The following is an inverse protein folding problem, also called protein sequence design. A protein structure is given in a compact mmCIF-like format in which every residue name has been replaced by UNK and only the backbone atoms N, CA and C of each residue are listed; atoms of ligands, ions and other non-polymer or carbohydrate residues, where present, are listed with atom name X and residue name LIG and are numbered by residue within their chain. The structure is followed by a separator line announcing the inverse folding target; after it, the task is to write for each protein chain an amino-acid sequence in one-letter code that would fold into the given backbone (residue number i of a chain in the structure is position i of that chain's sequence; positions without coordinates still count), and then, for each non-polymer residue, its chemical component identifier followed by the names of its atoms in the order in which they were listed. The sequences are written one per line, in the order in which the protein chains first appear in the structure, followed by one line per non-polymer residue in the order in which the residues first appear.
data_IF_315747767955
#
_entry.id   IF_315747767955
#
_cell.length_a   1.000
_cell.length_b   1.000
_cell.length_c   1.000
_cell.angle_alpha   90.00
_cell.angle_beta   90.00
_cell.angle_gamma   90.00
#
_symmetry.space_group_name_H-M   'P 1'
#
loop_
_entity.id
_entity.type
_entity.pdbx_description
1 polymer ?
#
# COMPACT_ATOMS: atom_id res chain seq x y z
N UNK A 1 36.00 -27.59 -40.09
CA UNK A 1 35.01 -27.61 -40.33
C UNK A 1 34.51 -26.41 -39.27
N UNK A 2 33.31 -25.55 -39.00
CA UNK A 2 32.68 -24.40 -38.49
C UNK A 2 33.62 -22.91 -38.69
N UNK A 3 33.07 -22.65 -39.79
CA UNK A 3 33.05 -20.99 -40.07
C UNK A 3 31.26 -20.92 -40.55
N UNK A 4 30.82 -19.55 -40.16
CA UNK A 4 29.97 -18.87 -40.35
C UNK A 4 28.96 -18.55 -38.84
N UNK A 5 28.77 -17.42 -38.38
CA UNK A 5 28.20 -15.90 -39.48
C UNK A 5 27.50 -15.47 -38.11
N UNK A 6 28.10 -13.86 -37.88
CA UNK A 6 27.32 -12.94 -37.03
C UNK A 6 26.46 -11.89 -38.17
N UNK A 7 25.54 -11.57 -38.19
CA UNK A 7 24.58 -10.99 -39.17
C UNK A 7 24.04 -9.91 -38.24
N UNK A 8 24.31 -8.31 -39.15
CA UNK A 8 23.82 -7.27 -38.79
C UNK A 8 22.27 -6.83 -38.14
N UNK A 9 21.94 -6.33 -36.61
CA UNK A 9 20.84 -5.85 -36.47
C UNK A 9 20.59 -4.23 -37.08
N UNK A 10 21.28 -4.12 -37.96
CA UNK A 10 21.31 -2.28 -38.21
C UNK A 10 20.09 -2.24 -39.61
N UNK A 11 19.14 -3.19 -40.02
CA UNK A 11 18.39 -2.83 -41.35
C UNK A 11 17.00 -3.28 -41.12
N UNK A 12 16.30 -3.70 -39.78
CA UNK A 12 14.71 -3.36 -39.23
C UNK A 12 14.38 -2.11 -39.27
N UNK A 13 15.66 -0.66 -39.31
CA UNK A 13 14.55 0.61 -38.78
C UNK A 13 13.98 1.22 -39.83
N UNK A 14 15.01 1.26 -41.33
CA UNK A 14 14.51 1.65 -42.39
C UNK A 14 13.37 1.30 -43.08
N UNK A 15 12.30 0.57 -42.57
CA UNK A 15 11.67 -0.42 -43.60
C UNK A 15 9.98 0.42 -42.96
N UNK A 16 10.06 1.02 -42.05
CA UNK A 16 9.26 1.66 -41.18
C UNK A 16 8.45 2.69 -41.75
N UNK A 17 9.56 3.45 -42.59
CA UNK A 17 8.83 5.41 -42.99
C UNK A 17 8.17 5.11 -44.30
N UNK A 18 7.44 4.49 -44.60
CA UNK A 18 6.95 4.49 -45.92
C UNK A 18 5.51 4.10 -46.35
N UNK A 19 4.67 4.25 -44.79
CA UNK A 19 2.89 3.62 -45.47
C UNK A 19 2.81 4.66 -43.84
N UNK A 20 2.09 5.71 -44.61
CA UNK A 20 1.12 6.66 -44.54
C UNK A 20 0.57 7.57 -45.59
N UNK A 21 -0.86 7.38 -45.63
CA UNK A 21 -1.38 7.81 -47.15
C UNK A 21 -1.67 9.20 -47.32
N UNK A 22 -1.80 9.83 -48.19
CA UNK A 22 -1.81 11.06 -48.83
C UNK A 22 -2.76 11.86 -48.92
N UNK A 23 -3.36 12.80 -47.84
CA UNK A 23 -4.86 13.53 -47.94
C UNK A 23 -4.23 14.71 -48.27
N UNK A 24 -5.15 15.59 -48.91
CA UNK A 24 -4.72 16.60 -50.21
C UNK A 24 -4.42 17.91 -49.73
N UNK A 25 -3.89 18.78 -50.73
CA UNK A 25 -3.19 19.88 -49.92
C UNK A 25 -4.20 20.88 -50.10
N UNK A 26 -4.15 21.64 -49.04
CA UNK A 26 -3.86 22.99 -48.49
C UNK A 26 -3.10 24.08 -49.33
N UNK A 27 -3.91 24.94 -50.26
CA UNK A 27 -2.69 26.04 -50.85
C UNK A 27 -1.87 26.24 -49.86
N UNK A 28 -0.46 26.62 -50.46
CA UNK A 28 0.55 27.32 -50.02
C UNK A 28 0.39 28.31 -49.60
N UNK A 29 0.01 28.83 -48.51
CA UNK A 29 0.25 30.11 -47.81
C UNK A 29 1.65 30.60 -47.52
N UNK A 30 2.26 31.23 -48.38
CA UNK A 30 4.03 31.91 -47.97
C UNK A 30 4.43 32.10 -46.49
N UNK A 31 5.51 30.69 -46.23
CA UNK A 31 5.49 30.50 -44.68
C UNK A 31 6.79 31.59 -44.08
N UNK A 32 6.30 32.90 -44.47
CA UNK A 32 7.76 33.67 -44.02
C UNK A 32 7.08 35.21 -43.34
N UNK A 33 5.87 34.80 -42.46
CA UNK A 33 5.58 36.09 -41.36
C UNK A 33 6.57 35.98 -40.12
N UNK A 34 7.55 36.74 -39.93
CA UNK A 34 8.77 36.81 -39.12
C UNK A 34 8.20 37.28 -37.77
N UNK A 35 6.85 38.25 -38.40
CA UNK A 35 6.17 39.28 -36.98
C UNK A 35 4.47 38.79 -36.87
N UNK A 36 3.98 39.13 -35.59
CA UNK A 36 2.98 38.88 -35.67
C UNK A 36 1.95 39.69 -36.37
N UNK A 37 0.76 39.79 -37.35
CA UNK A 37 0.23 40.64 -37.95
C UNK A 37 -1.02 41.47 -36.48
N UNK A 38 -1.09 41.29 -35.73
CA UNK A 38 -1.88 41.61 -34.33
C UNK A 38 -0.98 42.39 -34.03
N UNK A 39 0.30 42.48 -33.20
CA UNK A 39 1.35 43.43 -32.33
C UNK A 39 2.62 43.58 -33.40
N UNK A 40 2.52 43.08 -34.44
CA UNK A 40 3.99 43.50 -35.33
C UNK A 40 5.26 43.49 -34.66
N UNK A 41 5.20 42.48 -33.74
CA UNK A 41 6.04 42.26 -33.01
C UNK A 41 7.11 40.91 -33.51
N UNK A 42 8.05 40.17 -33.61
CA UNK A 42 8.65 39.32 -33.72
C UNK A 42 8.46 37.94 -33.08
N UNK A 43 8.01 37.15 -34.37
CA UNK A 43 7.25 35.67 -34.02
C UNK A 43 8.21 34.93 -32.49
N UNK A 44 7.55 34.59 -31.75
CA UNK A 44 8.01 33.74 -30.11
C UNK A 44 8.09 32.40 -31.25
N UNK A 45 8.81 31.47 -30.40
CA UNK A 45 9.88 30.58 -30.76
C UNK A 45 8.23 29.17 -31.12
N UNK A 46 7.05 29.11 -30.50
CA UNK A 46 6.09 28.76 -30.45
C UNK A 46 4.71 29.35 -30.93
N UNK A 47 4.74 29.91 -31.70
CA UNK A 47 3.42 30.87 -32.61
C UNK A 47 2.14 29.64 -32.78
N UNK A 48 1.13 30.20 -32.65
CA UNK A 48 -0.07 29.16 -33.01
C UNK A 48 -0.53 29.49 -34.16
N UNK A 49 -0.51 28.00 -35.41
CA UNK A 49 -1.45 27.97 -36.45
C UNK A 49 -3.05 28.05 -35.99
N UNK A 50 -3.56 28.57 -36.64
CA UNK A 50 -5.50 28.68 -36.72
C UNK A 50 -5.91 27.19 -37.73
N UNK A 51 -6.73 26.93 -37.67
CA UNK A 51 -7.30 25.89 -38.71
C UNK A 51 -7.85 26.19 -40.19
N UNK A 52 -6.96 27.41 -40.18
CA UNK A 52 -7.38 28.44 -41.52
C UNK A 52 -5.76 28.15 -42.37
N UNK A 53 -4.82 27.87 -41.16
CA UNK A 53 -3.73 28.13 -41.92
C UNK A 53 -2.52 29.74 -41.53
N UNK A 54 -3.38 30.59 -40.50
CA UNK A 54 -3.10 32.34 -40.42
C UNK A 54 -2.47 31.72 -38.58
N UNK A 55 -1.26 32.84 -39.09
CA UNK A 55 -0.03 32.01 -37.90
C UNK A 55 -0.14 33.37 -36.70
N UNK A 56 -0.08 33.69 -35.72
CA UNK A 56 -0.19 34.67 -34.67
C UNK A 56 0.65 34.09 -33.26
N UNK A 57 1.21 35.24 -32.77
CA UNK A 57 1.56 35.01 -31.04
C UNK A 57 0.29 34.72 -30.44
N UNK A 58 0.87 34.56 -29.11
CA UNK A 58 0.07 32.85 -28.65
C UNK A 58 -1.08 34.16 -27.24
N UNK A 59 -0.36 35.31 -27.31
CA UNK A 59 -0.60 36.27 -26.96
C UNK A 59 -2.13 36.88 -27.54
N UNK A 60 -1.52 37.98 -28.60
CA UNK A 60 -2.51 38.20 -29.32
C UNK A 60 -3.72 37.33 -29.75
N UNK A 61 -3.52 36.12 -29.78
CA UNK A 61 -4.91 35.21 -30.28
C UNK A 61 -5.42 34.89 -29.63
N UNK A 62 -4.88 34.62 -27.92
CA UNK A 62 -5.36 34.82 -26.44
C UNK A 62 -6.61 35.75 -25.94
N UNK A 63 -5.73 37.19 -26.28
CA UNK A 63 -6.45 38.11 -26.02
C UNK A 63 -7.89 38.49 -26.89
N UNK A 64 -7.45 38.05 -28.74
CA UNK A 64 -8.89 38.44 -29.15
C UNK A 64 -10.03 36.76 -28.86
N UNK A 65 -9.29 35.99 -28.62
CA UNK A 65 -10.41 34.63 -28.20
C UNK A 65 -11.03 34.79 -27.01
N UNK A 66 -10.29 35.74 -26.08
CA UNK A 66 -11.19 36.54 -24.58
C UNK A 66 -12.28 37.99 -24.91
N UNK A 67 -11.85 38.80 -26.14
CA UNK A 67 -12.71 39.50 -26.32
C UNK A 67 -13.94 39.23 -27.00
N UNK A 68 -13.54 38.35 -27.88
CA UNK A 68 -14.86 37.64 -28.34
C UNK A 68 -15.69 36.95 -27.79
N UNK A 69 -15.31 35.77 -26.71
CA UNK A 69 -16.12 35.85 -25.81
C UNK A 69 -17.39 36.55 -24.91
N UNK A 70 -16.53 37.38 -23.93
CA UNK A 70 -16.89 38.11 -23.68
C UNK A 70 -18.02 39.35 -24.17
N UNK A 71 -18.25 39.26 -26.04
CA UNK A 71 -18.99 39.55 -26.54
C UNK A 71 -20.11 38.74 -27.21
N UNK A 72 -20.18 37.61 -26.14
CA UNK A 72 -20.83 36.14 -26.71
C UNK A 72 -20.52 35.75 -28.70
N UNK A 73 -19.92 36.74 -29.15
CA UNK A 73 -19.59 35.86 -30.67
C UNK A 73 -18.96 34.78 -30.88
N UNK A 74 -18.88 34.36 -31.71
CA UNK A 74 -18.34 32.97 -32.32
C UNK A 74 -16.47 33.41 -32.41
N UNK A 75 -15.97 32.54 -31.65
CA UNK A 75 -14.16 32.76 -31.99
C UNK A 75 -13.85 32.24 -33.73
N UNK A 76 -13.57 33.30 -34.03
CA UNK A 76 -13.11 33.67 -35.80
C UNK A 76 -11.71 34.72 -35.84
N UNK A 77 -11.04 33.41 -36.84
CA UNK A 77 -9.63 33.95 -37.03
C UNK A 77 -9.62 35.49 -37.69
N UNK A 78 -9.08 36.34 -36.87
CA UNK A 78 -8.55 38.14 -37.20
C UNK A 78 -8.55 38.22 -38.20
N UNK A 79 -7.84 37.70 -39.38
CA UNK A 79 -7.49 38.05 -40.75
C UNK A 79 -8.20 37.52 -41.72
N UNK A 80 -8.94 35.98 -41.64
CA UNK A 80 -10.14 35.64 -42.58
C UNK A 80 -11.39 35.33 -42.19
N UNK A 81 -11.59 35.94 -41.05
CA UNK A 81 -12.80 35.53 -40.19
C UNK A 81 -13.46 34.18 -40.38
N UNK A 82 -12.42 33.13 -40.87
CA UNK A 82 -13.09 31.93 -40.76
C UNK A 82 -13.55 30.80 -39.00
N UNK A 83 -14.41 30.38 -39.01
CA UNK A 83 -14.85 29.89 -37.70
C UNK A 83 -13.34 29.02 -36.99
N UNK A 84 -13.47 29.31 -35.97
CA UNK A 84 -12.55 28.53 -34.70
C UNK A 84 -12.97 27.35 -34.31
N UNK A 85 -13.17 26.51 -35.04
CA UNK A 85 -14.12 24.96 -34.30
C UNK A 85 -14.56 25.14 -33.10
N UNK A 86 -15.31 24.95 -32.04
CA UNK A 86 -15.77 24.82 -31.17
C UNK A 86 -14.56 24.03 -30.12
N UNK A 87 -14.36 22.62 -30.56
CA UNK A 87 -13.45 21.81 -30.06
C UNK A 87 -11.84 22.84 -29.15
N UNK A 88 -11.35 23.34 -30.61
CA UNK A 88 -10.59 24.38 -30.17
C UNK A 88 -10.44 25.77 -29.39
N UNK A 89 -11.62 26.23 -29.09
CA UNK A 89 -11.51 26.87 -27.47
C UNK A 89 -11.09 26.68 -26.62
N UNK A 90 -12.21 25.69 -25.99
CA UNK A 90 -11.67 25.17 -24.58
C UNK A 90 -10.37 24.92 -24.66
N UNK A 91 -10.06 23.87 -25.82
CA UNK A 91 -8.62 23.61 -25.62
C UNK A 91 -7.50 24.18 -25.41
N UNK A 92 -7.59 25.41 -26.16
CA UNK A 92 -6.20 26.62 -26.47
C UNK A 92 -6.58 27.50 -25.31
N UNK A 93 -7.60 27.52 -24.29
CA UNK A 93 -7.75 28.09 -23.15
C UNK A 93 -6.46 27.34 -22.30
N UNK A 94 -7.35 26.01 -21.81
CA UNK A 94 -6.54 24.92 -21.34
C UNK A 94 -5.08 24.83 -21.32
N UNK A 95 -4.30 24.59 -22.81
CA UNK A 95 -3.12 24.90 -23.48
C UNK A 95 -1.98 26.29 -22.96
N UNK A 96 -2.94 27.46 -22.94
CA UNK A 96 -2.52 28.58 -22.78
C UNK A 96 -2.33 28.88 -21.05
N UNK A 97 -3.85 28.56 -20.54
CA UNK A 97 -3.23 28.72 -18.70
C UNK A 97 -2.10 27.63 -18.10
N UNK A 98 -1.71 26.75 -19.10
CA UNK A 98 -0.73 25.84 -18.63
C UNK A 98 0.99 26.39 -18.97
N UNK A 99 0.69 27.16 -20.17
CA UNK A 99 1.99 27.33 -20.39
C UNK A 99 2.84 28.90 -19.92
N UNK A 100 1.87 29.47 -18.87
CA UNK A 100 2.13 30.73 -18.36
C UNK A 100 3.11 29.74 -16.87
N UNK A 101 2.99 28.62 -16.43
CA UNK A 101 3.09 27.73 -15.78
C UNK A 101 4.78 27.22 -15.99
N UNK A 102 4.67 27.15 -17.53
CA UNK A 102 6.28 26.59 -17.90
C UNK A 102 7.60 27.34 -17.33
N UNK A 103 7.48 28.38 -17.37
CA UNK A 103 8.86 29.13 -16.23
C UNK A 103 8.87 29.06 -14.87
N UNK A 104 7.65 29.12 -14.46
CA UNK A 104 7.71 28.39 -12.93
C UNK A 104 7.96 27.42 -13.12
N UNK A 105 7.54 25.87 -13.73
CA UNK A 105 8.02 24.06 -13.99
C UNK A 105 9.33 24.36 -14.11
N UNK A 106 10.07 25.10 -15.02
CA UNK A 106 11.63 24.78 -14.85
C UNK A 106 11.89 25.60 -14.30
N UNK A 107 11.88 26.57 -13.00
CA UNK A 107 12.30 26.99 -11.74
C UNK A 107 11.72 25.72 -10.90
N UNK A 108 10.91 24.96 -10.67
CA UNK A 108 10.39 24.38 -9.37
C UNK A 108 11.03 22.90 -10.17
N UNK A 109 11.41 22.55 -11.27
CA UNK A 109 12.48 21.49 -11.50
C UNK A 109 13.49 21.42 -11.34
N UNK A 110 14.32 23.12 -11.40
CA UNK A 110 15.39 22.46 -10.67
C UNK A 110 15.61 22.76 -9.56
N UNK A 111 14.79 23.32 -8.63
CA UNK A 111 14.53 23.27 -7.62
C UNK A 111 14.78 21.93 -6.76
N UNK A 112 13.71 20.99 -7.80
CA UNK A 112 13.44 19.96 -7.33
C UNK A 112 14.97 19.20 -7.98
N UNK A 113 15.80 19.05 -8.40
CA UNK A 113 17.18 18.66 -9.16
C UNK A 113 17.83 18.70 -8.13
N UNK A 114 18.02 20.25 -7.25
CA UNK A 114 18.81 20.60 -6.33
C UNK A 114 18.80 19.90 -4.69
N UNK A 115 17.16 19.65 -4.68
CA UNK A 115 16.57 18.57 -3.41
C UNK A 115 16.41 17.19 -3.58
N UNK A 116 16.66 16.33 -4.64
CA UNK A 116 17.36 15.27 -5.13
C UNK A 116 18.71 15.43 -4.88
N UNK A 117 19.69 15.69 -5.36
CA UNK A 117 21.15 15.68 -4.90
C UNK A 117 21.11 16.18 -3.52
N UNK A 118 20.24 16.91 -2.91
CA UNK A 118 21.05 17.24 -1.62
C UNK A 118 20.48 15.95 -0.72
N UNK A 119 19.17 15.30 -1.07
CA UNK A 119 19.02 14.11 -0.58
C UNK A 119 19.46 12.58 -0.83
N UNK A 120 20.18 12.77 -2.06
CA UNK A 120 21.20 11.62 -2.15
C UNK A 120 22.35 11.74 -1.28
N UNK A 121 23.05 12.71 -1.32
CA UNK A 121 23.99 13.33 -0.19
C UNK A 121 23.45 13.13 1.11
N UNK A 122 22.35 13.23 1.41
CA UNK A 122 22.26 13.24 3.26
C UNK A 122 21.96 11.38 2.92
N UNK A 123 21.49 10.67 2.40
CA UNK A 123 21.69 9.27 2.11
C UNK A 123 23.04 8.77 2.17
N UNK A 124 24.22 9.07 1.44
CA UNK A 124 25.23 8.63 1.24
C UNK A 124 26.04 8.98 2.95
N UNK A 125 25.76 10.51 3.16
CA UNK A 125 26.24 10.36 4.65
C UNK A 125 25.89 9.38 5.69
N UNK A 126 24.22 9.53 5.56
CA UNK A 126 23.85 8.37 6.64
C UNK A 126 24.19 7.15 6.38
N UNK A 127 24.59 6.40 5.19
CA UNK A 127 25.03 4.86 4.64
C UNK A 127 26.29 5.32 5.62
N UNK A 128 27.12 6.51 5.48
CA UNK A 128 28.92 6.10 5.92
C UNK A 128 28.63 5.73 7.34
N UNK A 129 28.30 7.11 8.26
CA UNK A 129 27.54 6.88 9.43
C UNK A 129 26.80 5.06 9.95
N UNK A 130 25.63 4.93 9.19
CA UNK A 130 25.47 3.31 9.90
C UNK A 130 26.70 2.54 9.37
N UNK A 131 27.11 2.32 8.07
CA UNK A 131 28.52 1.89 8.21
C UNK A 131 29.36 1.36 9.54
N UNK A 132 29.86 2.47 10.01
CA UNK A 132 30.42 2.90 11.27
C UNK A 132 29.97 2.15 12.36
N UNK A 133 28.38 2.67 12.84
CA UNK A 133 27.70 1.59 13.64
C UNK A 133 27.73 0.42 13.64
N UNK A 134 27.46 -0.58 12.36
CA UNK A 134 27.28 -1.45 12.33
C UNK A 134 29.25 -2.26 12.78
N UNK A 135 29.88 -1.49 12.08
CA UNK A 135 31.60 -1.87 12.20
C UNK A 135 31.88 -2.20 13.92
N UNK A 136 31.05 -1.22 14.43
CA UNK A 136 31.41 -0.99 15.95
C UNK A 136 30.48 -1.82 17.12
N UNK A 137 29.56 -2.25 16.49
CA UNK A 137 28.50 -3.19 16.76
C UNK A 137 29.20 -4.85 16.98
N UNK A 138 29.48 -5.26 15.42
CA UNK A 138 30.24 -5.74 15.51
C UNK A 138 31.74 -6.14 16.48
N UNK A 139 32.49 -5.17 16.53
CA UNK A 139 33.41 -4.93 17.61
C UNK A 139 33.15 -5.10 18.91
N UNK A 140 32.05 -4.53 19.19
CA UNK A 140 31.52 -4.91 20.80
C UNK A 140 31.05 -6.41 21.30
N UNK A 141 30.52 -6.97 19.91
CA UNK A 141 29.69 -8.10 20.09
C UNK A 141 30.81 -8.99 20.14
N UNK A 142 32.37 -9.40 19.09
CA UNK A 142 33.32 -9.92 19.32
C UNK A 142 33.97 -9.86 20.55
N UNK A 143 33.71 -8.80 21.31
CA UNK A 143 34.68 -8.31 22.54
C UNK A 143 34.15 -8.99 23.62
N UNK A 144 32.21 -9.37 23.48
CA UNK A 144 31.75 -9.40 24.02
C UNK A 144 31.65 -11.44 24.45
N UNK A 145 32.07 -12.21 23.01
CA UNK A 145 32.48 -13.44 22.91
C UNK A 145 33.66 -13.70 23.57
N UNK A 146 34.72 -12.49 23.35
CA UNK A 146 35.93 -12.93 23.59
C UNK A 146 35.97 -12.90 25.69
N UNK A 147 34.83 -12.47 25.66
CA UNK A 147 34.31 -12.31 27.32
C UNK A 147 33.65 -12.79 28.05
N UNK A 148 33.13 -13.69 27.40
CA UNK A 148 31.90 -14.92 27.72
C UNK A 148 33.55 -16.34 27.32
N UNK A 149 34.39 -16.69 26.75
CA UNK A 149 35.51 -17.71 26.17
C UNK A 149 36.39 -17.28 27.47
N UNK A 150 36.44 -16.14 28.05
CA UNK A 150 37.52 -15.92 29.17
C UNK A 150 36.57 -16.52 31.06
N UNK A 151 35.22 -15.74 30.25
CA UNK A 151 34.80 -16.33 31.56
C UNK A 151 34.84 -17.86 31.68
N UNK A 152 34.06 -18.55 30.51
CA UNK A 152 33.88 -19.77 30.41
C UNK A 152 35.46 -20.82 30.82
N UNK A 153 36.57 -20.24 30.59
CA UNK A 153 37.78 -21.20 31.21
C UNK A 153 38.07 -20.27 32.81
N UNK A 154 38.13 -19.59 33.00
CA UNK A 154 37.71 -19.23 34.62
C UNK A 154 37.16 -19.94 35.59
N UNK A 155 36.01 -20.44 34.93
CA UNK A 155 34.66 -20.73 35.60
C UNK A 155 35.25 -22.42 35.51
N UNK A 156 36.03 -23.21 34.61
CA UNK A 156 36.54 -24.81 34.79
C UNK A 156 37.75 -24.66 35.17
N UNK A 157 38.67 -23.29 35.52
CA UNK A 157 39.68 -23.49 36.87
C UNK A 157 39.83 -23.03 37.80
N UNK A 158 37.76 -22.35 38.28
CA UNK A 158 38.03 -22.33 40.07
C UNK A 158 37.46 -23.29 40.33
N UNK A 159 36.61 -24.41 39.39
CA UNK A 159 36.10 -26.04 39.77
C UNK A 159 36.97 -26.41 40.37
N UNK A 160 38.65 -26.43 39.91
CA UNK A 160 39.85 -26.82 40.66
C UNK A 160 40.08 -26.38 41.60
N UNK A 161 39.84 -25.32 41.77
CA UNK A 161 40.65 -24.19 43.12
C UNK A 161 39.46 -23.79 44.52
N UNK A 162 37.92 -24.44 43.93
CA UNK A 162 37.26 -24.24 45.20
C UNK A 162 37.26 -24.95 46.43
N UNK A 163 38.35 -25.41 47.09
CA UNK A 163 38.80 -25.86 48.43
C UNK A 163 39.15 -24.87 49.48
N UNK A 164 38.98 -23.28 49.25
CA UNK A 164 39.91 -22.56 50.14
C UNK A 164 38.28 -21.53 50.25
N UNK A 165 37.94 -21.69 51.72
CA UNK A 165 36.96 -20.71 51.97
C UNK A 165 37.63 -19.20 51.86
N UNK A 166 37.42 -17.98 51.43
CA UNK A 166 37.00 -16.89 52.31
C UNK A 166 37.46 -15.71 51.11
N UNK A 167 37.42 -16.19 49.86
CA UNK A 167 37.54 -15.22 48.54
C UNK A 167 36.30 -14.73 48.19
N UNK A 168 36.08 -13.69 48.24
CA UNK A 168 35.37 -12.57 48.10
C UNK A 168 34.64 -12.85 46.19
N UNK A 169 33.13 -12.68 45.94
CA UNK A 169 32.73 -13.35 44.72
C UNK A 169 32.99 -12.47 43.24
N UNK A 170 33.75 -12.61 42.63
CA UNK A 170 33.98 -12.05 41.43
C UNK A 170 33.02 -11.83 39.98
N UNK A 171 32.57 -12.95 40.25
CA UNK A 171 31.35 -12.93 39.46
C UNK A 171 30.28 -11.61 39.22
N UNK A 172 30.46 -11.34 40.79
CA UNK A 172 29.67 -9.66 41.22
C UNK A 172 29.66 -8.71 40.03
N UNK A 173 31.35 -8.84 39.86
CA UNK A 173 31.93 -7.59 39.00
C UNK A 173 31.48 -7.73 37.16
N UNK A 174 31.81 -9.16 36.74
CA UNK A 174 31.87 -9.46 35.23
C UNK A 174 29.74 -9.45 34.90
N UNK A 175 29.07 -9.65 36.14
CA UNK A 175 27.84 -10.14 35.44
C UNK A 175 26.81 -8.41 35.27
N UNK A 176 27.96 -6.98 36.06
CA UNK A 176 27.50 -6.24 35.93
C UNK A 176 28.16 -5.38 34.39
N UNK A 177 29.63 -5.50 34.08
CA UNK A 177 30.62 -5.37 32.80
C UNK A 177 29.34 -6.27 31.59
N UNK A 178 28.93 -6.96 31.70
CA UNK A 178 28.28 -7.77 30.98
C UNK A 178 26.89 -7.02 30.34
N UNK A 179 25.86 -6.54 31.85
CA UNK A 179 25.21 -5.75 31.39
C UNK A 179 25.46 -4.31 30.79
N UNK A 180 26.66 -3.63 31.00
CA UNK A 180 26.21 -2.24 31.02
C UNK A 180 26.87 -2.50 29.33
N UNK A 181 28.01 -3.86 28.72
CA UNK A 181 27.97 -3.89 27.58
C UNK A 181 26.80 -4.37 26.58
N UNK A 182 25.83 -4.74 27.08
CA UNK A 182 24.26 -5.35 26.35
C UNK A 182 23.83 -4.24 26.00
N UNK A 183 24.03 -3.58 27.17
CA UNK A 183 22.59 -2.00 27.35
C UNK A 183 23.35 -0.89 25.83
N UNK A 184 24.89 -1.13 26.06
CA UNK A 184 25.40 -0.45 24.38
C UNK A 184 25.52 -0.64 23.42
N UNK A 185 25.00 -2.48 23.63
CA UNK A 185 25.06 -3.18 22.36
C UNK A 185 23.59 -2.48 21.59
N UNK A 186 21.98 -2.76 22.77
CA UNK A 186 20.81 -2.44 22.55
C UNK A 186 20.93 -0.60 22.03
N UNK A 187 21.27 -0.35 22.45
CA UNK A 187 21.88 1.48 22.00
C UNK A 187 22.22 1.70 20.99
N UNK A 188 23.40 0.66 20.44
CA UNK A 188 23.46 1.12 18.88
C UNK A 188 22.94 0.23 18.06
N UNK A 189 22.38 -1.13 18.61
CA UNK A 189 21.10 -1.14 17.27
C UNK A 189 19.94 -0.32 17.25
N UNK A 190 19.47 0.50 18.78
CA UNK A 190 18.64 1.56 18.18
C UNK A 190 19.21 2.50 17.05
N UNK A 191 20.54 2.73 17.35
CA UNK A 191 21.58 3.69 16.29
C UNK A 191 21.45 3.54 15.30
N UNK A 192 21.41 2.15 14.95
CA UNK A 192 21.39 1.38 13.06
C UNK A 192 20.09 1.99 12.67
N UNK A 193 20.42 3.20 11.41
CA UNK A 193 19.11 3.86 11.01
C UNK A 193 18.46 3.22 9.62
N UNK A 194 17.53 3.09 9.66
CA UNK A 194 16.87 2.13 9.10
C UNK A 194 17.11 2.50 6.99
N UNK A 195 18.30 2.89 7.36
CA UNK A 195 19.25 2.58 5.81
C UNK A 195 18.63 1.69 4.55
N UNK A 196 17.60 1.51 3.84
CA UNK A 196 16.71 0.72 3.39
C UNK A 196 17.40 0.09 2.27
N UNK A 197 18.52 -1.16 2.51
CA UNK A 197 19.32 -1.31 1.86
C UNK A 197 18.95 -3.00 2.16
N UNK A 198 18.48 -4.02 1.45
CA UNK A 198 17.82 -5.20 1.63
C UNK A 198 19.24 -6.04 2.45
N UNK A 199 20.67 -5.67 2.21
CA UNK A 199 21.56 -6.80 2.55
C UNK A 199 21.63 -6.27 4.08
N UNK A 200 21.01 -5.22 4.68
CA UNK A 200 21.45 -4.48 5.90
C UNK A 200 20.44 -5.32 6.80
N UNK A 201 19.18 -5.87 6.66
CA UNK A 201 18.31 -6.28 7.28
C UNK A 201 18.82 -7.51 7.27
N UNK A 202 19.39 -8.48 6.80
CA UNK A 202 19.99 -10.04 7.40
C UNK A 202 20.96 -10.00 8.17
N UNK A 203 21.96 -9.18 7.76
CA UNK A 203 23.42 -8.79 8.84
C UNK A 203 22.44 -8.45 10.14
N UNK A 204 21.71 -7.57 10.29
CA UNK A 204 21.00 -7.00 11.47
C UNK A 204 20.01 -8.02 12.07
N UNK A 205 19.59 -8.97 11.82
CA UNK A 205 18.78 -9.80 11.92
C UNK A 205 19.58 -11.11 12.71
N UNK A 206 20.77 -11.54 11.87
CA UNK A 206 22.02 -11.93 12.35
C UNK A 206 22.74 -11.78 14.14
N UNK A 207 22.78 -10.40 13.47
CA UNK A 207 23.49 -9.56 15.16
C UNK A 207 22.22 -9.69 16.62
N UNK A 208 21.15 -9.72 15.71
CA UNK A 208 19.81 -9.54 16.64
C UNK A 208 19.50 -10.99 17.62
N UNK A 209 20.13 -12.12 16.50
CA UNK A 209 19.20 -13.49 16.78
C UNK A 209 20.93 -13.67 17.74
N UNK A 210 22.26 -13.46 17.10
CA UNK A 210 23.67 -13.66 18.56
C UNK A 210 23.08 -13.10 19.66
N UNK A 211 22.74 -11.62 19.63
CA UNK A 211 22.66 -11.07 20.65
C UNK A 211 21.32 -11.24 21.50
N UNK A 212 20.26 -11.90 21.05
CA UNK A 212 19.07 -12.56 21.58
C UNK A 212 19.70 -13.34 22.71
N UNK A 213 20.18 -14.81 21.92
CA UNK A 213 21.09 -16.00 22.32
C UNK A 213 21.96 -15.93 23.15
N UNK A 214 23.26 -15.10 23.86
CA UNK A 214 23.77 -14.47 24.83
C UNK A 214 22.40 -13.53 25.78
N UNK A 215 21.85 -13.69 25.77
CA UNK A 215 21.31 -12.72 27.20
C UNK A 215 20.81 -13.10 27.67
N UNK A 216 21.18 -13.14 29.16
CA UNK A 216 21.16 -14.20 29.95
C UNK A 216 19.36 -13.75 30.71
N UNK A 217 18.91 -12.49 30.37
CA UNK A 217 17.69 -12.47 30.46
C UNK A 217 16.42 -11.96 29.64
N UNK A 218 15.34 -11.66 29.54
CA UNK A 218 14.04 -11.69 28.19
C UNK A 218 14.26 -10.39 28.10
N UNK A 219 14.52 -10.01 26.79
CA UNK A 219 14.87 -8.89 26.05
C UNK A 219 13.38 -8.57 25.27
N UNK A 220 12.74 -8.44 25.59
CA UNK A 220 11.52 -8.09 24.66
C UNK A 220 11.20 -6.80 23.79
N UNK A 221 12.36 -5.99 23.93
CA UNK A 221 12.70 -4.79 22.39
C UNK A 221 12.77 -5.08 21.56
N UNK A 222 13.95 -6.40 21.48
CA UNK A 222 15.52 -7.04 21.12
C UNK A 222 14.76 -7.66 20.19
N UNK A 223 13.25 -8.98 21.11
CA UNK A 223 12.47 -9.58 20.12
C UNK A 223 11.54 -8.99 19.44
N UNK A 224 11.08 -8.15 19.88
CA UNK A 224 10.11 -7.33 18.93
C UNK A 224 10.71 -6.49 17.56
N UNK A 225 11.66 -6.23 18.08
CA UNK A 225 12.71 -5.54 16.53
C UNK A 225 12.75 -6.73 16.01
N UNK A 226 13.33 -7.78 16.59
CA UNK A 226 13.76 -9.04 15.28
C UNK A 226 12.52 -9.03 14.30
N UNK A 227 11.20 -9.84 15.33
CA UNK A 227 9.83 -9.59 14.46
C UNK A 227 9.53 -8.93 13.63
N UNK A 228 10.05 -7.45 13.77
CA UNK A 228 9.32 -6.72 12.56
C UNK A 228 10.44 -6.67 11.73
N UNK A 229 11.35 -7.12 11.70
CA UNK A 229 12.47 -7.42 10.67
C UNK A 229 12.33 -8.23 9.60
N UNK A 230 11.62 -9.37 10.23
CA UNK A 230 11.44 -10.75 9.92
C UNK A 230 10.35 -10.34 8.85
N UNK A 231 9.15 -10.23 9.60
CA UNK A 231 8.05 -9.30 8.94
C UNK A 231 8.34 -8.59 7.58
N UNK A 232 9.19 -7.79 7.81
CA UNK A 232 9.38 -6.84 6.76
C UNK A 232 10.14 -7.70 5.25
N UNK A 233 10.45 -8.84 5.56
CA UNK A 233 10.90 -9.54 4.41
C UNK A 233 10.36 -10.16 3.27
N UNK A 234 8.65 -10.37 4.20
CA UNK A 234 7.49 -10.73 3.23
C UNK A 234 7.59 -12.13 2.72
N UNK A 235 8.93 -13.20 3.17
CA UNK A 235 8.76 -14.36 3.20
C UNK A 235 7.90 -15.50 3.68
N UNK A 236 7.09 -15.87 3.18
CA UNK A 236 6.11 -16.88 3.56
C UNK A 236 6.75 -18.07 4.86
N UNK A 237 7.88 -18.90 4.42
CA UNK A 237 8.87 -19.76 5.15
C UNK A 237 9.31 -19.12 6.57
N UNK A 238 9.50 -17.46 6.45
CA UNK A 238 9.48 -17.02 7.91
C UNK A 238 8.65 -16.60 8.84
N UNK A 239 7.10 -16.89 8.12
CA UNK A 239 6.22 -16.38 9.01
C UNK A 239 5.83 -17.03 10.01
N UNK A 240 6.19 -18.57 10.87
CA UNK A 240 6.05 -19.05 11.64
C UNK A 240 7.03 -18.31 12.62
N UNK A 241 8.35 -18.38 11.74
CA UNK A 241 9.37 -17.98 12.98
C UNK A 241 8.92 -16.25 13.33
N UNK A 242 8.23 -15.37 12.57
CA UNK A 242 7.67 -14.44 13.25
C UNK A 242 6.92 -14.35 13.99
N UNK A 243 5.74 -15.42 13.71
CA UNK A 243 4.50 -15.68 14.65
C UNK A 243 5.21 -16.17 16.21
N UNK A 244 5.97 -16.97 16.11
CA UNK A 244 7.11 -17.63 17.04
C UNK A 244 7.36 -16.19 18.06
N UNK A 245 8.07 -15.41 17.20
CA UNK A 245 8.69 -14.23 18.08
C UNK A 245 7.44 -13.33 18.81
N UNK A 246 6.88 -12.82 17.89
CA UNK A 246 5.55 -12.34 18.26
C UNK A 246 5.02 -12.84 19.63
N UNK A 247 4.69 -14.26 19.72
CA UNK A 247 3.92 -15.19 21.14
C UNK A 247 5.16 -15.07 21.96
N UNK A 248 6.57 -15.39 22.11
CA UNK A 248 7.35 -14.83 23.26
C UNK A 248 7.34 -13.66 23.67
N UNK A 249 7.15 -12.59 23.14
CA UNK A 249 7.52 -11.39 23.65
C UNK A 249 6.03 -11.39 24.45
N UNK A 250 5.00 -11.61 24.30
CA UNK A 250 3.70 -12.11 24.70
C UNK A 250 3.95 -12.95 26.03
N UNK A 251 4.35 -14.46 26.23
CA UNK A 251 4.71 -14.86 26.98
C UNK A 251 6.30 -14.36 28.23
N UNK A 252 6.80 -13.15 27.54
CA UNK A 252 7.87 -12.43 28.42
C UNK A 252 6.84 -11.47 29.26
N UNK A 253 6.27 -10.51 28.53
CA UNK A 253 5.36 -9.75 29.02
C UNK A 253 4.16 -10.41 30.05
N UNK A 254 3.70 -11.39 29.84
CA UNK A 254 2.56 -12.08 31.03
C UNK A 254 3.40 -12.44 32.74
N UNK A 255 4.90 -12.69 32.53
CA UNK A 255 5.32 -12.68 33.50
C UNK A 255 6.10 -11.52 34.00
N UNK A 256 5.79 -10.39 33.45
CA UNK A 256 6.35 -9.30 34.45
C UNK A 256 5.31 -8.85 35.01
N UNK A 257 4.75 -9.34 36.59
CA UNK A 257 4.18 -8.81 37.55
C UNK A 257 4.46 -7.61 38.47
N UNK A 258 4.13 -6.36 37.95
CA UNK A 258 4.30 -5.43 38.85
C UNK A 258 4.56 -3.53 38.15
N UNK A 259 4.84 -2.79 38.72
CA UNK A 259 5.38 -1.37 38.34
C UNK A 259 5.58 -1.20 36.98
N UNK A 260 6.13 -2.32 36.14
CA UNK A 260 5.99 -1.77 35.28
C UNK A 260 5.01 -2.33 33.77
N UNK A 261 4.42 -2.07 34.58
CA UNK A 261 2.91 -2.42 33.81
C UNK A 261 2.13 -1.76 32.82
N UNK A 262 2.30 -0.71 32.13
CA UNK A 262 2.04 0.72 31.41
C UNK A 262 3.30 -0.12 30.35
N UNK A 263 4.67 -0.09 30.02
CA UNK A 263 5.19 -0.70 29.13
C UNK A 263 4.88 -2.15 28.87
N UNK A 264 5.09 -2.93 29.97
CA UNK A 264 4.49 -4.08 29.20
C UNK A 264 3.71 -4.59 28.51
N UNK A 265 2.08 -3.23 28.89
CA UNK A 265 0.77 -3.10 28.20
C UNK A 265 1.18 -2.94 26.50
N UNK A 266 2.13 -1.95 26.35
CA UNK A 266 2.49 -1.28 25.31
C UNK A 266 3.06 -2.33 24.44
N UNK A 267 3.86 -3.09 25.18
CA UNK A 267 4.35 -3.83 24.34
C UNK A 267 3.36 -5.16 23.53
N UNK A 268 2.60 -5.75 24.38
CA UNK A 268 1.29 -6.63 24.43
C UNK A 268 1.14 -5.97 23.15
N UNK A 269 -0.04 -4.83 23.54
CA UNK A 269 -0.78 -4.38 22.12
C UNK A 269 0.49 -4.52 20.87
N UNK A 270 1.39 -3.93 20.78
CA UNK A 270 2.20 -3.95 19.61
C UNK A 270 2.59 -5.73 19.57
N UNK A 271 2.22 -6.81 20.54
CA UNK A 271 2.44 -7.86 19.78
C UNK A 271 1.55 -8.98 19.13
N UNK A 272 0.50 -8.15 19.72
CA UNK A 272 -0.94 -9.24 19.55
C UNK A 272 -0.90 -8.22 17.77
N UNK A 273 -0.59 -6.70 17.78
CA UNK A 273 -0.77 -6.12 16.72
C UNK A 273 -0.14 -7.21 15.30
N UNK A 274 1.31 -7.47 15.61
CA UNK A 274 2.03 -7.98 14.80
C UNK A 274 1.32 -9.25 14.23
N UNK A 275 1.19 -10.06 15.02
CA UNK A 275 0.51 -11.47 14.89
C UNK A 275 -0.73 -11.13 14.35
N UNK A 276 -1.27 -10.40 14.91
CA UNK A 276 -2.59 -10.10 13.94
C UNK A 276 -2.52 -9.65 11.94
N UNK A 277 -1.70 -9.26 12.22
CA UNK A 277 -1.09 -8.85 10.34
C UNK A 277 -0.68 -10.44 9.96
N UNK A 278 0.39 -11.06 10.66
CA UNK A 278 0.93 -12.24 10.14
C UNK A 278 -0.23 -13.73 10.08
N UNK A 279 -1.46 -13.14 10.80
CA UNK A 279 -2.75 -13.99 10.48
C UNK A 279 -3.42 -13.92 9.27
N UNK A 280 -3.52 -12.20 9.04
CA UNK A 280 -4.32 -12.12 7.76
C UNK A 280 -3.21 -12.62 6.75
N UNK A 281 -1.79 -12.09 6.57
CA UNK A 281 -1.22 -12.62 5.69
C UNK A 281 -1.56 -13.89 5.30
N UNK A 282 -1.47 -14.60 6.28
CA UNK A 282 -2.05 -16.50 6.30
C UNK A 282 -3.15 -16.99 5.89
N UNK A 283 -4.19 -15.90 5.57
CA UNK A 283 -5.52 -15.54 5.06
C UNK A 283 -6.61 -16.61 6.21
N UNK A 284 -5.82 -16.77 7.79
CA UNK A 284 -6.18 -16.63 8.56
C UNK A 284 -7.16 -15.89 9.81
N UNK A 285 -8.49 -15.65 9.15
CA UNK A 285 -8.91 -14.35 9.73
C UNK A 285 -9.61 -14.13 10.43
N UNK A 286 -9.87 -15.70 11.34
CA UNK A 286 -10.79 -16.30 12.39
C UNK A 286 -9.47 -15.45 13.63
N UNK A 287 -8.19 -16.12 13.43
CA UNK A 287 -7.02 -15.69 14.44
C UNK A 287 -6.81 -14.24 14.70
N UNK A 288 -6.29 -13.85 13.17
CA UNK A 288 -6.49 -12.62 13.15
C UNK A 288 -7.63 -11.58 14.13
N UNK A 289 -8.74 -11.53 13.64
CA UNK A 289 -9.80 -11.07 14.71
C UNK A 289 -9.43 -10.87 15.91
N UNK A 290 -9.68 -12.45 16.29
CA UNK A 290 -8.88 -12.21 17.83
C UNK A 290 -7.63 -11.72 18.34
N UNK A 291 -6.81 -11.29 17.60
CA UNK A 291 -5.63 -11.09 18.16
C UNK A 291 -5.76 -9.05 17.66
N UNK A 292 -6.88 -8.74 17.12
CA UNK A 292 -7.27 -7.33 16.51
C UNK A 292 -7.87 -6.86 17.53
N UNK A 293 -8.84 -7.80 18.35
CA UNK A 293 -9.75 -7.21 19.45
C UNK A 293 -8.73 -7.28 20.62
N UNK A 294 -7.99 -8.41 20.89
CA UNK A 294 -6.68 -8.49 21.53
C UNK A 294 -5.98 -6.81 21.89
N UNK A 295 -5.34 -6.10 20.43
CA UNK A 295 -4.68 -5.06 20.18
C UNK A 295 -5.63 -4.21 20.40
N UNK A 296 -6.49 -4.08 20.36
CA UNK A 296 -8.06 -2.43 20.44
C UNK A 296 -7.81 -2.57 22.51
N UNK A 297 -7.98 -3.25 23.18
CA UNK A 297 -7.91 -3.34 24.42
C UNK A 297 -6.48 -2.70 24.94
N UNK A 298 -5.41 -3.10 24.37
CA UNK A 298 -4.24 -2.09 24.53
C UNK A 298 -4.04 -1.00 23.86
N UNK A 299 -5.23 -0.65 23.75
CA UNK A 299 -4.93 1.10 22.68
C UNK A 299 -3.98 1.09 21.70
N UNK A 300 -3.64 -0.43 21.17
CA UNK A 300 -2.78 -0.76 20.50
C UNK A 300 -3.15 -0.63 18.70
N UNK A 301 -4.41 -0.98 18.21
CA UNK A 301 -4.85 -0.77 16.75
C UNK A 301 -4.31 0.13 15.81
N UNK A 302 -3.58 -0.08 15.06
CA UNK A 302 -3.13 0.86 14.45
C UNK A 302 -4.13 1.21 12.54
N UNK A 303 -4.46 0.10 12.28
CA UNK A 303 -4.73 0.10 11.28
C UNK A 303 -6.40 -0.63 10.98
N UNK A 304 -7.30 0.15 11.37
CA UNK A 304 -8.70 -0.54 11.41
C UNK A 304 -9.51 -1.04 9.63
N UNK A 305 -8.65 -0.54 8.90
CA UNK A 305 -8.89 -1.22 7.60
C UNK A 305 -8.61 -2.47 7.39
N UNK A 306 -8.02 -3.58 7.94
CA UNK A 306 -7.01 -4.47 8.04
C UNK A 306 -8.17 -5.48 8.93
N UNK A 307 -8.48 -4.72 10.13
CA UNK A 307 -9.26 -5.70 10.87
C UNK A 307 -10.77 -5.68 10.30
N UNK A 308 -11.01 -4.39 9.63
CA UNK A 308 -12.43 -4.88 9.19
C UNK A 308 -12.55 -5.86 8.17
N UNK A 309 -11.21 -6.05 7.51
CA UNK A 309 -11.24 -6.73 6.17
C UNK A 309 -11.21 -8.41 6.88
N UNK A 310 -10.71 -8.48 8.18
CA UNK A 310 -10.81 -9.95 9.05
C UNK A 310 -11.83 -10.31 9.13
N UNK A 311 -12.97 -9.02 9.57
CA UNK A 311 -14.54 -9.01 10.09
C UNK A 311 -14.91 -9.32 8.95
N UNK A 312 -14.87 -8.83 8.27
CA UNK A 312 -15.80 -9.20 6.53
C UNK A 312 -15.71 -10.08 6.27
N UNK A 313 -14.34 -10.64 5.76
CA UNK A 313 -14.15 -12.38 5.40
C UNK A 313 -14.76 -13.41 6.23
N UNK A 314 -14.90 -13.25 7.85
CA UNK A 314 -15.66 -14.03 8.73
C UNK A 314 -16.93 -14.22 8.78
N UNK A 315 -17.57 -13.53 7.79
CA UNK A 315 -19.06 -12.80 7.76
C UNK A 315 -19.22 -11.75 9.35
N UNK A 316 -18.29 -11.46 10.18
CA UNK A 316 -19.17 -10.96 10.99
C UNK A 316 -19.23 -9.62 10.61
N UNK A 317 -19.92 -9.07 9.77
CA UNK A 317 -20.52 -7.81 8.71
C UNK A 317 -20.79 -6.44 9.99
N UNK A 318 -21.39 -6.80 11.11
CA UNK A 318 -21.70 -5.92 12.46
C UNK A 318 -20.32 -4.84 12.60
N UNK A 319 -19.51 -6.03 13.14
CA UNK A 319 -17.94 -5.59 14.05
C UNK A 319 -16.93 -4.62 12.28
N UNK A 320 -16.97 -5.20 11.41
CA UNK A 320 -16.32 -5.02 10.32
C UNK A 320 -16.64 -3.59 10.26
N UNK A 321 -18.02 -3.39 9.94
CA UNK A 321 -18.36 -1.97 10.13
C UNK A 321 -18.02 -0.91 10.83
N UNK A 322 -18.60 -1.29 11.78
CA UNK A 322 -17.48 -0.60 12.56
C UNK A 322 -16.38 -0.33 13.04
N UNK A 323 -15.11 -1.14 12.49
CA UNK A 323 -13.42 -0.87 12.13
C UNK A 323 -13.67 -0.25 10.69
N UNK A 324 -14.50 -0.45 9.67
CA UNK A 324 -14.86 0.30 8.83
C UNK A 324 -14.81 2.00 9.13
N UNK A 325 -15.78 2.17 9.57
CA UNK A 325 -16.08 3.44 10.09
C UNK A 325 -15.23 3.83 11.06
N UNK A 326 -14.49 3.92 11.76
CA UNK A 326 -13.55 4.08 12.44
C UNK A 326 -12.35 4.37 11.78
N UNK A 327 -11.83 3.57 10.63
CA UNK A 327 -11.31 3.78 9.34
C UNK A 327 -11.56 5.63 8.84
N UNK A 328 -12.46 5.11 8.31
CA UNK A 328 -13.32 6.93 7.90
C UNK A 328 -13.03 7.93 8.96
N UNK A 329 -13.25 7.96 10.02
CA UNK A 329 -13.03 9.15 10.59
C UNK A 329 -11.40 8.99 11.15
N UNK A 330 -11.15 8.41 11.02
CA UNK A 330 -9.34 8.69 11.11
C UNK A 330 -8.70 9.27 9.60
N UNK A 331 -9.58 9.13 8.59
CA UNK A 331 -9.13 9.18 7.47
C UNK A 331 -9.95 11.22 6.51
N UNK A 332 -10.92 11.36 7.67
CA UNK A 332 -12.13 12.39 7.65
C UNK A 332 -11.57 13.13 6.74
N UNK A 333 -10.40 13.66 6.30
CA UNK A 333 -10.37 14.75 5.48
C UNK A 333 -10.04 14.83 4.28
N UNK A 334 -9.65 13.38 3.74
CA UNK A 334 -9.42 12.16 2.24
C UNK A 334 -9.31 11.08 2.46
N UNK A 335 -10.94 10.27 2.53
CA UNK A 335 -10.74 8.89 2.52
C UNK A 335 -9.75 8.42 1.15
N UNK A 336 -9.61 7.18 1.64
CA UNK A 336 -8.68 6.49 -0.05
C UNK A 336 -9.97 5.67 -0.26
N UNK A 337 -9.46 5.59 -1.82
CA UNK A 337 -10.61 4.40 -2.39
C UNK A 337 -10.86 3.45 -2.04
N UNK A 338 -10.06 2.80 -1.48
CA UNK A 338 -9.56 1.54 -0.59
C UNK A 338 -10.13 1.53 0.60
N UNK A 339 -10.60 2.46 1.34
CA UNK A 339 -11.26 2.58 2.44
C UNK A 339 -13.06 2.66 1.77
N UNK A 340 -13.24 3.73 0.82
CA UNK A 340 -14.66 3.52 0.88
C UNK A 340 -15.27 2.25 -0.07
N UNK A 341 -14.34 1.70 -0.67
CA UNK A 341 -14.39 0.26 -1.53
C UNK A 341 -14.70 -0.36 -0.24
N UNK A 342 -13.80 -0.84 0.22
CA UNK A 342 -14.09 -1.86 1.83
C UNK A 342 -15.50 -1.43 2.80
N UNK A 343 -15.75 -0.24 2.74
CA UNK A 343 -16.89 0.41 3.26
C UNK A 343 -18.26 -0.50 2.53
N UNK A 344 -18.04 -0.44 1.61
CA UNK A 344 -18.82 -0.49 0.18
C UNK A 344 -19.36 -2.00 -0.11
N UNK A 345 -18.05 -2.64 0.49
CA UNK A 345 -18.30 -4.01 0.09
C UNK A 345 -19.07 -5.11 1.18
N UNK A 346 -18.86 -4.65 2.41
CA UNK A 346 -19.05 -4.66 3.80
C UNK A 346 -20.71 -4.33 3.74
N UNK A 347 -20.87 -3.20 3.63
CA UNK A 347 -22.30 -2.77 3.34
C UNK A 347 -22.95 -3.70 2.70
N UNK A 348 -22.89 -4.01 1.69
CA UNK A 348 -23.44 -4.81 0.12
C UNK A 348 -23.45 -6.16 1.06
N UNK A 349 -22.67 -7.00 1.66
CA UNK A 349 -22.77 -7.88 2.39
C UNK A 349 -23.88 -7.93 3.55
N UNK A 350 -23.46 -7.04 3.91
CA UNK A 350 -24.65 -6.57 5.49
C UNK A 350 -26.24 -6.79 5.20
N UNK A 351 -26.18 -6.19 4.07
CA UNK A 351 -27.55 -5.93 3.58
C UNK A 351 -28.03 -6.99 2.51
N UNK A 352 -27.11 -8.13 1.90
CA UNK A 352 -27.49 -9.58 1.28
C UNK A 352 -27.80 -10.69 1.97
N UNK A 353 -27.21 -10.64 3.82
CA UNK A 353 -26.70 -11.17 4.61
C UNK A 353 -28.53 -11.27 5.43
N UNK A 354 -29.14 -10.39 5.82
CA UNK A 354 -30.45 -9.98 6.17
C UNK A 354 -31.58 -10.77 5.40
N UNK A 355 -31.80 -12.17 5.78
CA UNK A 355 -32.81 -12.86 4.93
C UNK A 355 -34.20 -12.54 5.37
N UNK A 356 -34.27 -11.64 6.75
CA UNK A 356 -35.56 -10.73 6.81
C UNK A 356 -35.70 -10.23 7.73
N UNK A 357 -36.31 -8.57 6.78
CA UNK A 357 -36.01 -7.05 8.46
C UNK A 357 -36.96 -7.62 9.55
N UNK A 358 -37.04 -8.31 9.69
CA UNK A 358 -37.44 -8.75 11.24
C UNK A 358 -36.91 -8.64 12.04
N UNK A 359 -36.55 -7.47 12.97
CA UNK A 359 -35.48 -7.36 13.83
C UNK A 359 -34.34 -6.54 13.95
N UNK A 360 -34.72 -5.92 12.68
CA UNK A 360 -33.58 -4.38 12.35
C UNK A 360 -34.12 -2.96 12.29
N UNK A 361 -34.04 -2.08 13.30
CA UNK A 361 -33.67 -1.02 13.42
C UNK A 361 -33.92 -0.27 12.73
N UNK A 362 -35.43 0.61 12.02
CA UNK A 362 -35.83 0.88 11.11
C UNK A 362 -34.58 2.11 10.56
N UNK A 363 -34.26 2.86 11.98
CA UNK A 363 -33.15 3.86 11.98
C UNK A 363 -31.34 3.35 11.76
N UNK A 364 -31.37 2.61 11.99
CA UNK A 364 -30.23 2.27 11.68
C UNK A 364 -29.94 1.52 10.45
N UNK A 365 -31.12 0.63 10.07
CA UNK A 365 -30.83 0.45 8.59
C UNK A 365 -30.63 1.89 7.82
N UNK A 366 -31.57 3.19 8.03
CA UNK A 366 -31.39 4.06 7.49
C UNK A 366 -30.30 4.70 7.17
N UNK A 367 -29.47 4.69 8.79
CA UNK A 367 -28.29 5.55 8.74
C UNK A 367 -27.00 4.59 7.89
N UNK A 368 -27.16 3.24 8.21
CA UNK A 368 -26.35 2.28 7.19
C UNK A 368 -26.29 2.65 5.86
N UNK A 369 -27.66 3.06 4.85
CA UNK A 369 -27.71 2.91 3.44
C UNK A 369 -27.03 4.68 3.19
N UNK A 370 -27.20 5.06 3.77
CA UNK A 370 -26.62 6.32 4.03
C UNK A 370 -25.18 6.57 3.63
N UNK A 371 -24.70 6.08 5.12
CA UNK A 371 -23.31 5.50 4.92
C UNK A 371 -22.66 5.00 3.40
N UNK A 372 -23.57 3.90 3.20
CA UNK A 372 -23.40 3.29 1.50
C UNK A 372 -23.14 4.13 0.82
N UNK A 373 -24.25 5.01 0.46
CA UNK A 373 -24.72 6.11 -0.74
C UNK A 373 -23.36 6.98 -0.75
N UNK A 374 -23.18 7.65 0.81
CA UNK A 374 -22.06 8.42 0.70
C UNK A 374 -20.73 7.61 0.13
N UNK A 375 -20.79 6.57 0.49
CA UNK A 375 -18.91 5.83 0.58
C UNK A 375 -19.00 5.42 -1.17
N UNK A 376 -19.93 5.37 -1.74
CA UNK A 376 -20.27 5.02 -3.37
C UNK A 376 -19.90 6.41 -4.21
N UNK A 377 -20.52 7.10 -4.06
CA UNK A 377 -20.67 8.63 -4.52
C UNK A 377 -19.10 9.10 -4.46
N UNK A 378 -18.56 8.95 -3.30
CA UNK A 378 -16.93 9.68 -3.07
C UNK A 378 -16.08 9.02 -3.94
N UNK A 379 -16.49 7.06 -3.83
CA UNK A 379 -15.54 6.38 -4.40
C UNK A 379 -15.92 7.14 -6.57
N UNK A 380 -16.81 7.18 -6.36
CA UNK A 380 -17.33 7.84 -8.03
C UNK A 380 -16.54 8.90 -8.24
N UNK A 381 -15.89 9.68 -7.93
CA UNK A 381 -15.12 10.67 -7.78
C UNK A 381 -13.94 10.33 -8.21
N UNK A 382 -13.43 9.97 -7.15
CA UNK A 382 -11.92 9.32 -7.09
C UNK A 382 -11.62 8.52 -8.40
N UNK A 383 -12.52 7.28 -8.31
CA UNK A 383 -12.35 6.32 -9.64
C UNK A 383 -11.85 6.72 -11.26
N UNK A 384 -11.89 8.25 -11.37
CA UNK A 384 -12.53 8.92 -12.75
C UNK A 384 -11.05 8.29 -13.52
N UNK A 385 -9.93 7.73 -12.71
CA UNK A 385 -8.95 7.57 -13.72
C UNK A 385 -8.01 6.10 -13.26
N UNK A 386 -8.83 5.34 -12.19
CA UNK A 386 -8.48 4.48 -11.51
C UNK A 386 -8.76 2.55 -12.07
N UNK A 387 -7.86 1.81 -11.72
CA UNK A 387 -8.20 0.50 -12.08
C UNK A 387 -9.55 0.12 -11.19
N UNK A 388 -10.53 1.15 -10.22
CA UNK A 388 -11.06 0.83 -9.46
C UNK A 388 -12.64 1.17 -10.23
N UNK A 389 -12.67 1.59 -11.45
CA UNK A 389 -14.12 1.94 -12.06
C UNK A 389 -14.92 1.25 -12.03
N UNK A 390 -14.65 0.07 -12.26
CA UNK A 390 -15.68 -1.20 -12.18
C UNK A 390 -16.27 -1.62 -11.53
N UNK A 391 -15.81 -1.74 -10.28
CA UNK A 391 -16.31 -1.99 -8.82
C UNK A 391 -17.13 -1.42 -8.05
N UNK A 392 -16.56 0.08 -8.29
CA UNK A 392 -17.46 1.28 -8.28
C UNK A 392 -18.96 1.49 -9.10
N UNK A 393 -18.91 0.81 -10.34
CA UNK A 393 -19.78 0.80 -11.27
C UNK A 393 -20.75 -0.11 -10.89
N UNK A 394 -20.01 -1.64 -10.46
CA UNK A 394 -21.17 -2.51 -9.62
C UNK A 394 -21.98 -2.35 -8.49
N UNK A 395 -21.05 -1.01 -7.73
CA UNK A 395 -21.70 -1.21 -6.13
C UNK A 395 -22.53 0.12 -6.64
N UNK A 396 -22.86 1.11 -7.48
CA UNK A 396 -23.75 2.35 -8.02
C UNK A 396 -24.99 1.34 -8.33
N UNK A 397 -24.61 0.57 -9.15
CA UNK A 397 -25.99 -0.21 -9.99
C UNK A 397 -26.69 -0.64 -8.81
N UNK A 398 -26.01 -1.51 -7.97
CA UNK A 398 -26.48 -1.73 -6.77
C UNK A 398 -27.34 -1.12 -5.31
N UNK A 399 -26.87 0.02 -5.82
CA UNK A 399 -27.80 1.26 -4.71
C UNK A 399 -28.80 1.86 -5.26
N UNK A 400 -28.88 1.55 -6.88
CA UNK A 400 -29.77 1.96 -7.47
C UNK A 400 -30.80 1.41 -7.41
N UNK A 401 -30.97 -0.34 -7.00
CA UNK A 401 -31.66 -0.70 -6.89
C UNK A 401 -32.12 -0.94 -5.34
N UNK A 402 -31.61 -0.75 -4.46
CA UNK A 402 -31.82 -0.74 -3.03
C UNK A 402 -32.79 0.58 -2.79
N UNK A 403 -32.23 1.78 -3.34
CA UNK A 403 -33.17 2.78 -2.81
C UNK A 403 -34.60 3.02 -3.85
N UNK A 404 -34.57 2.47 -4.81
CA UNK A 404 -35.95 2.72 -5.92
C UNK A 404 -35.90 1.15 -6.58
N UNK A 405 -36.65 0.46 -5.13
CA UNK A 405 -37.29 -0.84 -5.67
C UNK A 405 -38.49 -0.51 -6.75
N UNK A 406 -38.63 -0.39 -7.66
CA UNK A 406 -38.98 -0.55 -9.30
C UNK A 406 -40.50 -0.95 -8.16
N UNK A 407 -41.54 -0.01 -8.26
CA UNK A 407 -42.58 -0.58 -7.92
C UNK A 407 -43.40 -1.77 -8.62
N UNK A 408 -42.61 -1.98 -9.52
CA UNK A 408 -43.67 -3.21 -10.53
C UNK A 408 -43.47 -4.31 -10.02
N UNK A 409 -43.75 -5.04 -8.85
CA UNK A 409 -44.07 -6.19 -8.99
C UNK A 409 -43.98 -6.55 -7.29
N UNK A 410 -45.20 -7.22 -7.23
CA UNK A 410 -45.89 -8.06 -5.80
C UNK A 410 -45.06 -9.04 -5.57
N UNK A 411 -43.89 -8.34 -4.17
CA UNK A 411 -42.77 -9.29 -3.84
C UNK A 411 -41.32 -9.69 -4.95
N UNK A 412 -40.97 -8.72 -4.97
CA UNK A 412 -39.64 -9.11 -4.89
C UNK A 412 -38.85 -9.36 -4.11
N UNK A 413 -38.46 -10.63 -3.51
CA UNK A 413 -36.98 -10.66 -2.58
C UNK A 413 -36.24 -10.35 -3.56
N UNK A 414 -35.08 -9.98 -2.63
CA UNK A 414 -33.91 -9.65 -3.36
C UNK A 414 -33.37 -10.39 -4.00
N UNK A 415 -33.29 -10.67 -5.54
CA UNK A 415 -33.22 -11.78 -6.09
C UNK A 415 -32.01 -12.40 -5.79
N UNK A 416 -32.18 -13.90 -5.44
CA UNK A 416 -31.24 -14.61 -5.25
C UNK A 416 -29.92 -14.85 -5.82
N UNK A 417 -29.10 -13.89 -5.31
CA UNK A 417 -27.84 -14.33 -6.22
C UNK A 417 -27.31 -14.98 -5.17
N UNK A 418 -27.13 -16.26 -5.92
CA UNK A 418 -25.91 -17.32 -5.72
C UNK A 418 -24.73 -16.76 -6.00
N UNK A 419 -23.75 -16.34 -5.09
CA UNK A 419 -22.65 -16.64 -4.81
C UNK A 419 -22.38 -17.57 -5.14
N UNK A 420 -21.61 -17.89 -6.57
CA UNK A 420 -21.00 -19.29 -6.76
C UNK A 420 -19.74 -19.26 -6.65
N UNK A 421 -19.39 -19.43 -5.12
CA UNK A 421 -17.94 -19.20 -4.76
C UNK A 421 -17.62 -20.88 -4.94
N UNK A 422 -16.45 -20.68 -5.75
CA UNK A 422 -15.73 -21.88 -5.59
C UNK A 422 -14.82 -22.03 -4.62
N UNK A 423 -15.07 -22.95 -3.90
CA UNK A 423 -14.81 -23.76 -2.92
C UNK A 423 -14.28 -24.92 -2.98
N UNK A 424 -13.13 -25.36 -3.70
CA UNK A 424 -12.09 -26.70 -3.61
C UNK A 424 -11.49 -26.72 -2.48
N UNK A 425 -11.96 -27.30 -1.29
CA UNK A 425 -10.70 -27.98 -0.33
C UNK A 425 -11.81 -29.10 -0.22
N UNK A 426 -11.17 -30.01 -0.47
CA UNK A 426 -11.68 -31.58 -0.15
C UNK A 426 -10.87 -31.70 0.94
N UNK A 427 -11.29 -31.67 2.37
CA UNK A 427 -10.60 -32.16 3.44
C UNK A 427 -10.81 -33.91 3.19
N UNK A 428 -9.56 -34.81 2.91
CA UNK A 428 -9.84 -36.01 3.64
C UNK A 428 -9.23 -36.54 4.92
N UNK A 429 -10.62 -36.96 5.75
CA UNK A 429 -10.04 -37.77 6.93
C UNK A 429 -11.06 -38.76 6.53
N UNK A 430 -9.88 -40.14 6.79
CA UNK A 430 -9.93 -41.74 7.41
C UNK A 430 -11.53 -41.75 7.49
N UNK A 431 -12.33 -43.16 7.00
CA UNK A 431 -12.91 -44.49 7.45
C UNK A 431 -12.66 -45.81 6.73
N UNK A 432 -12.73 -46.89 6.77
CA UNK A 432 -12.21 -48.05 6.62
C UNK A 432 -13.54 -48.49 6.52
N UNK A 433 -13.17 -49.48 5.15
CA UNK A 433 -13.73 -51.20 4.55
C UNK A 433 -15.36 -51.15 4.28
N UNK A 434 -15.05 -51.60 2.90
CA UNK A 434 -15.73 -52.68 2.17
C UNK A 434 -16.81 -52.46 1.97
N UNK A 435 -17.20 -52.29 0.01
CA UNK A 435 -18.82 -53.03 -0.57
C UNK A 435 -19.89 -52.87 -0.03
N UNK A 436 -20.06 -51.51 -2.15
CA UNK A 436 -21.16 -52.44 -2.76
C UNK A 436 -21.05 -51.71 -4.01
N UNK A 437 -21.64 -52.55 -5.31
CA UNK A 437 -21.88 -52.08 -6.47
C UNK A 437 -22.98 -50.81 -6.68
N UNK A 438 -22.94 -50.22 -6.96
CA UNK A 438 -24.16 -49.07 -7.79
C UNK A 438 -23.87 -48.50 -8.52
N UNK A 439 -25.02 -48.42 -10.20
CA UNK A 439 -24.91 -47.80 -11.50
C UNK A 439 -24.53 -46.68 -11.27
N UNK A 440 -23.77 -46.00 -12.50
CA UNK A 440 -23.76 -44.81 -13.06
C UNK A 440 -24.86 -44.47 -14.12
N UNK A 441 -25.40 -43.55 -13.40
CA UNK A 441 -26.82 -43.29 -14.53
C UNK A 441 -26.34 -41.64 -14.24
N UNK A 442 -26.05 -41.40 -16.09
CA UNK A 442 -25.88 -40.44 -17.05
C UNK A 442 -26.90 -39.29 -16.72
N UNK A 443 -26.89 -38.37 -16.25
CA UNK A 443 -27.93 -37.60 -16.31
C UNK A 443 -27.70 -36.58 -17.05
N UNK A 444 -27.89 -36.30 -18.38
CA UNK A 444 -27.94 -35.18 -19.34
C UNK A 444 -28.88 -34.17 -18.73
N UNK A 445 -28.97 -32.59 -18.69
CA UNK A 445 -29.88 -31.76 -18.57
C UNK A 445 -29.73 -30.47 -20.00
N UNK A 446 -30.45 -31.14 -20.95
CA UNK A 446 -30.21 -29.89 -21.65
C UNK A 446 -30.78 -28.41 -21.19
N UNK A 447 -30.59 -27.45 -21.92
CA UNK A 447 -30.60 -25.83 -21.45
C UNK A 447 -31.32 -25.27 -22.84
N UNK A 448 -33.21 -25.59 -22.79
CA UNK A 448 -33.80 -24.78 -23.20
C UNK A 448 -33.78 -23.31 -23.22
N UNK A 449 -33.30 -22.72 -24.34
CA UNK A 449 -33.81 -21.53 -24.28
C UNK A 449 -35.04 -20.93 -25.28
N UNK A 450 -35.69 -20.14 -24.40
CA UNK A 450 -36.76 -19.63 -24.86
C UNK A 450 -36.91 -18.40 -24.98
N UNK A 451 -37.52 -17.19 -25.76
CA UNK A 451 -36.34 -15.93 -26.02
C UNK A 451 -37.75 -15.03 -25.81
#
# INVERSE_FOLDING_TARGET
MATMTTMSLTNAVSALRNRLPTMGSPKQASYDCEECPICWSDMPSNPKILPCGHIFCRKCIRDMAQYQEEREADACCPMCRGPLKKVCAKRLWAEAMMHENEGYELSRMQQVEVSVTAVHRLMIEGQREYRMAVKKLEECLEALKMDHERATRDTMSRRRRRRRPGFTNPARRDAKNRHQQMRVLCKLIELVPMARYDDSDERTIQLLRTALAQADKPMPHLNLRLAKLLHRQFDEDLMEEVISEYSRILQIAKEYKGTAGRHAKKLQGQAHYGLARCYHQQLNYKQACRQYSACERYNALQDHGLAAECHYAIGNYVQAMDYASMQLRKESTRPTIETLLLMARICKAYFLSIRSYRGIDTMDYKCRCETYRRCVRHAQLLARHDHHYEEVCRHTKLLHHLIYPTHNKKRTIIPSYVVRESSSEKDDDVSCDDNEDLDTEECYTEVSVEL
#
